data_IF_737448653502
#
_entry.id   IF_737448653502
#
_cell.length_a   1.000
_cell.length_b   1.000
_cell.length_c   1.000
_cell.angle_alpha   90.00
_cell.angle_beta   90.00
_cell.angle_gamma   90.00
#
_symmetry.space_group_name_H-M   'P 1'
#
loop_
_entity.id
_entity.type
_entity.pdbx_description
1 polymer ?
#
# COMPACT_ATOMS: atom_id res chain seq x y z
N UNK A 1 -25.06 10.71 -13.13
CA UNK A 1 -25.37 11.18 -14.92
C UNK A 1 -23.65 10.40 -15.59
N UNK A 2 -22.46 10.83 -15.39
CA UNK A 2 -21.37 10.32 -15.91
C UNK A 2 -21.43 8.52 -15.96
N UNK A 3 -21.58 7.81 -14.82
CA UNK A 3 -21.84 5.92 -15.39
C UNK A 3 -23.11 6.02 -16.46
N UNK A 4 -23.90 6.35 -16.11
CA UNK A 4 -25.43 6.24 -17.49
C UNK A 4 -24.66 6.62 -18.92
N UNK A 5 -23.77 7.80 -19.10
CA UNK A 5 -22.95 7.98 -20.68
C UNK A 5 -22.06 7.55 -20.38
N UNK A 6 -20.87 6.97 -19.49
CA UNK A 6 -19.59 6.47 -20.04
C UNK A 6 -19.66 5.51 -21.66
N UNK A 7 -21.31 4.08 -21.20
CA UNK A 7 -21.50 3.73 -22.41
C UNK A 7 -21.63 4.10 -23.90
N UNK A 8 -22.20 5.28 -23.76
CA UNK A 8 -22.11 5.91 -25.20
C UNK A 8 -21.30 6.52 -25.26
N UNK A 9 -20.52 7.44 -24.50
CA UNK A 9 -18.97 7.89 -24.65
C UNK A 9 -17.93 6.92 -25.30
N UNK A 10 -18.09 5.99 -25.01
CA UNK A 10 -17.36 4.84 -25.36
C UNK A 10 -17.27 4.23 -26.86
N UNK A 11 -19.04 4.33 -26.99
CA UNK A 11 -19.57 3.60 -28.69
C UNK A 11 -19.07 5.01 -29.63
N UNK A 12 -19.46 6.26 -28.95
CA UNK A 12 -18.84 7.64 -29.95
C UNK A 12 -17.32 7.37 -30.16
N UNK A 13 -16.63 7.20 -29.34
CA UNK A 13 -15.26 6.91 -29.44
C UNK A 13 -14.88 6.00 -30.15
N UNK A 14 -15.32 4.59 -30.03
CA UNK A 14 -15.18 3.43 -30.66
C UNK A 14 -15.26 3.96 -32.42
N UNK A 15 -16.69 4.54 -32.46
CA UNK A 15 -17.08 5.13 -33.91
C UNK A 15 -16.27 5.98 -34.51
N UNK A 16 -15.40 7.08 -33.61
CA UNK A 16 -14.48 7.96 -34.21
C UNK A 16 -13.39 7.71 -34.33
N UNK A 17 -12.91 6.12 -33.88
CA UNK A 17 -11.44 5.34 -34.10
C UNK A 17 -10.05 5.78 -33.20
N UNK A 18 -11.07 7.02 -32.11
CA UNK A 18 -9.77 8.10 -31.36
C UNK A 18 -9.83 7.33 -29.46
N UNK A 19 -9.38 7.38 -28.72
CA UNK A 19 -8.92 7.64 -27.06
C UNK A 19 -9.90 6.74 -26.39
N UNK A 20 -10.87 5.38 -26.82
CA UNK A 20 -11.65 4.86 -26.38
C UNK A 20 -10.85 3.46 -25.51
N UNK A 21 -9.66 3.29 -26.12
CA UNK A 21 -9.31 2.23 -25.06
C UNK A 21 -8.48 3.05 -23.94
N UNK A 22 -8.70 4.06 -23.99
CA UNK A 22 -7.65 4.91 -22.83
C UNK A 22 -8.33 5.73 -21.69
N UNK A 23 -9.00 6.29 -22.60
CA UNK A 23 -10.20 7.46 -22.04
C UNK A 23 -11.12 6.61 -21.47
N UNK A 24 -12.30 5.42 -21.47
CA UNK A 24 -12.84 4.98 -20.85
C UNK A 24 -12.42 4.01 -19.82
N UNK A 25 -11.73 3.51 -19.55
CA UNK A 25 -10.84 2.73 -18.51
C UNK A 25 -10.15 3.92 -17.70
N UNK A 26 -9.60 5.50 -18.07
CA UNK A 26 -9.54 6.33 -17.14
C UNK A 26 -10.70 6.82 -16.48
N UNK A 27 -11.44 6.84 -16.98
CA UNK A 27 -12.49 7.91 -16.40
C UNK A 27 -13.17 6.63 -15.24
N UNK A 28 -13.45 5.58 -15.77
CA UNK A 28 -13.78 4.32 -14.89
C UNK A 28 -13.19 4.39 -13.40
N UNK A 29 -12.30 4.17 -13.86
CA UNK A 29 -10.92 4.53 -12.36
C UNK A 29 -11.33 5.47 -11.68
N UNK A 30 -11.48 6.77 -11.97
CA UNK A 30 -11.89 7.99 -11.38
C UNK A 30 -13.40 7.82 -10.73
N UNK A 31 -14.14 7.49 -11.40
CA UNK A 31 -15.50 7.49 -10.92
C UNK A 31 -15.68 6.45 -9.73
N UNK A 32 -14.95 4.97 -10.09
CA UNK A 32 -15.19 4.25 -8.80
C UNK A 32 -14.29 4.96 -7.58
N UNK A 33 -13.18 5.81 -8.03
CA UNK A 33 -12.27 5.91 -6.87
C UNK A 33 -13.04 7.31 -5.93
N UNK A 34 -14.34 8.35 -6.63
CA UNK A 34 -15.06 8.66 -6.01
C UNK A 34 -16.02 7.97 -5.26
N UNK A 35 -16.62 7.29 -5.69
CA UNK A 35 -17.66 6.13 -5.12
C UNK A 35 -17.11 5.93 -4.14
N UNK A 36 -16.12 5.28 -4.10
CA UNK A 36 -15.71 4.55 -2.47
C UNK A 36 -15.39 5.43 -1.74
N UNK A 37 -14.63 7.05 -1.95
CA UNK A 37 -14.60 8.16 -1.27
C UNK A 37 -15.83 8.34 -0.27
N UNK A 38 -17.04 8.18 -0.93
CA UNK A 38 -18.42 8.84 -0.80
C UNK A 38 -19.30 7.37 -0.17
N UNK A 39 -18.96 6.50 0.17
CA UNK A 39 -19.63 4.84 -0.20
C UNK A 39 -20.26 5.47 0.93
N UNK A 40 -20.20 5.83 2.04
CA UNK A 40 -21.02 5.89 3.17
C UNK A 40 -22.22 6.92 2.83
N UNK A 41 -21.97 7.48 2.48
CA UNK A 41 -22.79 8.80 1.71
C UNK A 41 -24.52 8.07 0.95
N UNK A 42 -23.57 7.31 -0.09
CA UNK A 42 -24.10 6.50 -1.34
C UNK A 42 -25.13 5.50 -0.44
N UNK A 43 -24.95 4.76 0.44
CA UNK A 43 -25.75 4.06 1.12
C UNK A 43 -26.82 4.53 1.88
N UNK A 44 -26.78 5.89 2.18
CA UNK A 44 -28.40 6.18 2.77
C UNK A 44 -29.30 6.88 1.62
N UNK A 45 -28.54 6.57 0.44
CA UNK A 45 -29.69 7.06 -0.79
C UNK A 45 -29.89 5.83 -1.61
N UNK A 46 -31.20 4.86 -1.37
CA UNK A 46 -31.43 3.71 -1.80
C UNK A 46 -31.45 3.80 -3.77
N UNK A 47 -32.14 4.92 -4.27
CA UNK A 47 -32.62 5.17 -5.87
C UNK A 47 -30.87 5.42 -6.23
N UNK A 48 -30.00 6.19 -5.84
CA UNK A 48 -29.02 6.27 -6.10
C UNK A 48 -28.30 5.06 -6.33
N UNK A 49 -28.14 4.42 -5.19
CA UNK A 49 -27.17 3.12 -4.92
C UNK A 49 -27.56 1.91 -5.78
N UNK A 50 -28.82 1.97 -6.03
CA UNK A 50 -29.11 1.11 -7.08
C UNK A 50 -29.16 1.26 -8.65
N UNK A 51 -29.18 2.57 -8.84
CA UNK A 51 -29.05 3.54 -10.28
C UNK A 51 -27.25 3.05 -10.82
N UNK A 52 -26.14 3.22 -9.64
CA UNK A 52 -25.04 3.27 -9.60
C UNK A 52 -24.94 1.61 -9.66
N UNK A 53 -25.27 0.55 -9.16
CA UNK A 53 -24.87 -0.67 -9.19
C UNK A 53 -25.14 -1.44 -10.77
N UNK A 54 -26.26 -0.80 -10.73
CA UNK A 54 -26.79 -1.55 -12.55
C UNK A 54 -26.13 -0.65 -13.44
N UNK A 55 -25.64 0.75 -13.50
CA UNK A 55 -24.23 1.23 -14.65
C UNK A 55 -23.33 0.51 -14.52
N UNK A 56 -22.64 0.35 -12.86
CA UNK A 56 -21.33 -0.39 -12.81
C UNK A 56 -21.71 -1.94 -13.17
N UNK A 57 -22.88 -2.60 -13.30
CA UNK A 57 -22.69 -4.21 -13.70
C UNK A 57 -22.98 -4.01 -15.19
N UNK A 58 -23.55 -3.22 -15.80
CA UNK A 58 -23.50 -3.12 -17.14
C UNK A 58 -22.09 -2.57 -17.97
N UNK A 59 -21.24 -2.32 -17.33
CA UNK A 59 -20.04 -1.39 -17.80
C UNK A 59 -18.76 -2.56 -17.80
N UNK A 60 -19.02 -3.72 -16.73
CA UNK A 60 -18.48 -4.78 -16.75
C UNK A 60 -18.96 -6.46 -17.32
N UNK A 61 -18.79 -6.88 -18.52
CA UNK A 61 -19.27 -7.85 -19.01
C UNK A 61 -18.28 -9.13 -19.41
N UNK A 62 -17.05 -8.66 -18.11
CA UNK A 62 -15.92 -9.48 -18.57
C UNK A 62 -16.16 -11.06 -17.20
N UNK A 63 -15.12 -11.98 -17.09
CA UNK A 63 -15.47 -12.52 -16.22
C UNK A 63 -14.06 -11.85 -15.19
N UNK A 64 -14.73 -12.21 -13.71
CA UNK A 64 -13.71 -11.64 -12.54
C UNK A 64 -12.31 -12.32 -12.76
N UNK A 65 -12.26 -13.14 -13.39
CA UNK A 65 -11.01 -13.46 -13.35
C UNK A 65 -9.87 -13.95 -14.39
N UNK A 66 -10.58 -13.07 -15.81
CA UNK A 66 -10.20 -12.70 -16.70
C UNK A 66 -10.81 -11.49 -17.93
N UNK A 67 -9.98 -10.06 -16.91
CA UNK A 67 -10.66 -8.76 -17.01
C UNK A 67 -9.19 -7.78 -17.12
N UNK A 68 -10.03 -6.64 -17.38
CA UNK A 68 -8.68 -5.29 -17.54
C UNK A 68 -8.50 -5.19 -16.45
N UNK A 69 -7.79 -4.19 -15.90
CA UNK A 69 -7.31 -3.25 -14.57
C UNK A 69 -8.24 -2.45 -14.06
N UNK A 70 -8.79 -2.24 -15.21
CA UNK A 70 -10.13 -0.92 -14.47
C UNK A 70 -11.54 -1.72 -14.30
N UNK A 71 -11.88 -2.66 -15.08
CA UNK A 71 -13.20 -3.79 -14.53
C UNK A 71 -12.61 -4.07 -13.24
N UNK A 72 -11.80 -5.23 -13.19
CA UNK A 72 -11.38 -5.29 -11.90
C UNK A 72 -11.61 -4.67 -10.67
N UNK A 73 -11.32 -3.50 -10.71
CA UNK A 73 -11.24 -2.14 -9.75
C UNK A 73 -12.99 -1.95 -9.93
N UNK A 74 -14.06 -2.08 -10.35
CA UNK A 74 -15.23 -2.17 -10.66
C UNK A 74 -15.81 -3.65 -10.23
N UNK A 75 -15.02 -4.69 -10.39
CA UNK A 75 -15.83 -5.94 -9.84
C UNK A 75 -15.61 -5.44 -8.03
N UNK A 76 -14.27 -5.26 -7.73
CA UNK A 76 -13.78 -5.14 -6.00
C UNK A 76 -14.89 -4.19 -5.89
N UNK A 77 -15.51 -3.02 -6.27
CA UNK A 77 -16.61 -2.05 -5.93
C UNK A 77 -17.99 -2.34 -5.57
N UNK A 78 -18.23 -3.12 -6.81
CA UNK A 78 -19.65 -4.02 -6.83
C UNK A 78 -19.80 -5.22 -5.78
N UNK A 79 -18.66 -5.72 -5.23
CA UNK A 79 -18.73 -6.36 -4.60
C UNK A 79 -18.72 -6.17 -2.95
N UNK A 80 -17.82 -5.11 -2.66
CA UNK A 80 -18.02 -4.15 -1.75
C UNK A 80 -19.97 -3.43 -1.45
N UNK A 81 -20.20 -3.40 -2.53
CA UNK A 81 -21.28 -2.63 -2.51
C UNK A 81 -22.37 -3.14 -2.29
N UNK A 82 -22.09 -4.21 -2.88
CA UNK A 82 -23.37 -5.70 -2.44
C UNK A 82 -23.12 -6.07 -0.92
N UNK A 83 -22.25 -6.19 -0.78
CA UNK A 83 -21.90 -7.01 0.85
C UNK A 83 -22.38 -6.02 1.91
N UNK A 84 -21.95 -4.74 1.81
CA UNK A 84 -22.59 -3.69 2.71
C UNK A 84 -23.90 -3.29 2.53
N UNK A 85 -24.85 -3.36 1.54
CA UNK A 85 -26.17 -3.23 1.30
C UNK A 85 -27.87 -3.52 0.78
N UNK A 86 -27.99 -3.71 2.04
CA UNK A 86 -29.19 -5.06 2.40
C UNK A 86 -30.32 -5.23 1.22
N UNK A 87 -30.66 -4.11 0.85
CA UNK A 87 -31.69 -4.01 -0.21
C UNK A 87 -31.09 -4.22 -1.90
N UNK A 88 -29.77 -4.36 -1.99
CA UNK A 88 -28.94 -4.51 -3.35
C UNK A 88 -29.41 -6.32 -3.19
N UNK A 89 -29.34 -6.82 -2.15
CA UNK A 89 -29.37 -7.93 -1.74
C UNK A 89 -30.50 -8.70 -1.98
N UNK A 90 -31.58 -7.73 -1.88
CA UNK A 90 -32.87 -8.27 -1.90
C UNK A 90 -33.15 -7.96 -3.09
N UNK A 91 -32.84 -6.53 -3.78
CA UNK A 91 -33.61 -6.18 -5.20
C UNK A 91 -32.88 -6.78 -6.53
N UNK A 92 -31.68 -7.05 -6.34
CA UNK A 92 -30.26 -7.87 -7.30
C UNK A 92 -29.58 -9.21 -7.36
N UNK A 93 -30.60 -9.91 -6.47
CA UNK A 93 -30.20 -11.29 -6.08
C UNK A 93 -30.07 -12.18 -7.54
N UNK A 94 -31.06 -12.05 -8.17
CA UNK A 94 -30.75 -13.35 -9.22
C UNK A 94 -29.70 -12.87 -10.39
N UNK A 95 -29.50 -11.56 -10.49
CA UNK A 95 -28.81 -11.09 -11.08
C UNK A 95 -27.21 -11.36 -10.59
N UNK A 96 -26.71 -11.69 -9.49
CA UNK A 96 -25.94 -11.36 -8.77
C UNK A 96 -25.12 -12.10 -8.03
N UNK A 97 -25.81 -13.24 -7.84
CA UNK A 97 -25.99 -14.11 -6.22
C UNK A 97 -25.21 -15.16 -7.06
N UNK A 98 -24.74 -15.30 -9.07
CA UNK A 98 -23.47 -16.04 -9.12
C UNK A 98 -22.46 -15.06 -9.77
N UNK A 99 -22.23 -14.00 -9.76
CA UNK A 99 -21.33 -13.11 -9.93
C UNK A 99 -20.66 -12.87 -8.53
N UNK A 100 -21.33 -12.40 -7.84
CA UNK A 100 -20.77 -12.18 -6.31
C UNK A 100 -19.73 -13.11 -5.88
N UNK A 101 -19.92 -14.39 -5.88
CA UNK A 101 -19.11 -15.59 -5.46
C UNK A 101 -17.90 -15.97 -6.72
N UNK A 102 -17.89 -15.84 -7.43
CA UNK A 102 -16.84 -15.67 -8.66
C UNK A 102 -16.15 -14.21 -8.15
N UNK A 103 -16.09 -12.99 -8.18
CA UNK A 103 -15.74 -11.86 -7.61
C UNK A 103 -14.96 -12.61 -6.21
N UNK A 104 -15.38 -12.91 -4.96
CA UNK A 104 -14.97 -13.07 -4.21
C UNK A 104 -13.77 -14.44 -4.38
N UNK A 105 -14.08 -15.35 -5.25
CA UNK A 105 -13.29 -16.43 -5.51
C UNK A 105 -11.92 -15.81 -5.98
N UNK A 106 -11.89 -14.74 -7.03
CA UNK A 106 -10.52 -13.87 -7.78
C UNK A 106 -10.30 -12.76 -7.02
N UNK A 107 -10.90 -12.58 -6.46
CA UNK A 107 -10.19 -11.12 -5.48
C UNK A 107 -10.15 -10.73 -4.05
N UNK A 108 -10.61 -12.27 -3.52
CA UNK A 108 -11.07 -11.76 -2.01
C UNK A 108 -10.75 -13.51 -1.43
N UNK A 109 -10.27 -14.15 -2.26
CA UNK A 109 -9.65 -15.32 -1.90
C UNK A 109 -8.49 -15.50 -0.73
N UNK A 110 -8.16 -16.30 0.35
CA UNK A 110 -7.24 -16.18 0.97
C UNK A 110 -5.92 -16.89 0.09
N UNK A 111 -4.92 -15.48 -0.12
CA UNK A 111 -3.66 -15.89 -1.13
C UNK A 111 -2.54 -16.55 -0.38
N UNK A 112 -1.96 -17.38 -0.21
CA UNK A 112 -0.57 -17.56 0.20
C UNK A 112 0.55 -17.05 -0.53
N UNK A 113 1.89 -16.44 -0.45
CA UNK A 113 2.82 -15.76 -0.79
C UNK A 113 3.19 -16.93 -1.74
N UNK A 114 3.60 -16.82 -2.92
CA UNK A 114 4.70 -17.72 -3.28
C UNK A 114 6.12 -17.98 -3.22
N UNK A 115 6.59 -19.39 -3.19
CA UNK A 115 7.52 -19.38 -2.67
C UNK A 115 8.95 -18.73 -3.38
N UNK A 116 8.54 -18.74 -4.55
CA UNK A 116 9.69 -18.05 -5.29
C UNK A 116 11.14 -18.71 -5.77
N UNK A 117 11.22 -20.47 -6.27
CA UNK A 117 11.92 -21.03 -5.94
C UNK A 117 12.12 -21.53 -7.86
N UNK A 118 11.54 -20.87 -8.69
CA UNK A 118 12.13 -21.30 -9.77
C UNK A 118 13.20 -20.50 -10.53
N UNK A 119 13.45 -21.16 -12.14
CA UNK A 119 14.80 -20.51 -12.67
C UNK A 119 14.09 -19.62 -13.73
N UNK A 120 15.00 -18.68 -12.86
CA UNK A 120 15.04 -17.00 -13.52
C UNK A 120 15.38 -16.90 -14.83
N UNK A 121 14.55 -16.33 -15.82
CA UNK A 121 14.89 -16.14 -17.48
C UNK A 121 14.83 -14.60 -17.33
N UNK A 122 15.74 -13.65 -18.20
CA UNK A 122 15.74 -12.34 -18.12
C UNK A 122 15.07 -11.93 -18.87
N UNK A 123 15.09 -12.73 -19.82
CA UNK A 123 14.64 -11.89 -21.46
C UNK A 123 12.94 -12.09 -21.36
N UNK A 124 12.05 -13.25 -20.19
CA UNK A 124 10.58 -13.22 -20.30
C UNK A 124 9.83 -11.49 -20.02
N UNK A 125 9.23 -11.48 -21.11
CA UNK A 125 8.65 -10.18 -21.39
C UNK A 125 9.35 -9.22 -21.03
N UNK A 126 10.53 -8.68 -21.28
CA UNK A 126 11.22 -7.67 -20.92
C UNK A 126 10.98 -6.51 -22.17
N UNK A 127 10.49 -7.13 -23.52
CA UNK A 127 9.78 -5.85 -24.44
C UNK A 127 8.74 -4.84 -23.34
N UNK A 128 7.80 -5.65 -23.41
CA UNK A 128 6.93 -4.78 -22.21
C UNK A 128 7.78 -4.26 -20.86
N UNK A 129 8.47 -4.74 -20.31
CA UNK A 129 8.81 -4.28 -19.15
C UNK A 129 9.99 -2.81 -19.44
N UNK A 130 10.41 -2.94 -21.06
CA UNK A 130 10.95 -1.56 -21.59
C UNK A 130 10.12 -0.40 -22.07
N UNK A 131 9.03 -1.02 -22.21
CA UNK A 131 7.71 -0.04 -22.69
C UNK A 131 6.58 -0.69 -22.59
N UNK A 132 5.98 -0.41 -21.24
CA UNK A 132 5.14 -0.91 -20.44
C UNK A 132 3.70 -0.40 -20.84
N UNK A 133 3.49 0.81 -22.03
CA UNK A 133 2.52 1.05 -22.82
C UNK A 133 2.01 0.25 -24.20
N UNK A 134 3.18 -1.00 -24.40
CA UNK A 134 2.95 -1.71 -25.66
C UNK A 134 1.58 -2.61 -24.89
N UNK A 135 0.60 -2.96 -26.08
CA UNK A 135 -0.85 -3.82 -25.63
C UNK A 135 -0.12 -5.13 -25.57
N UNK A 136 -0.31 -6.02 -24.74
CA UNK A 136 0.27 -7.35 -24.45
C UNK A 136 -0.77 -8.33 -24.92
N UNK A 137 -0.04 -9.47 -26.09
CA UNK A 137 -0.74 -10.59 -27.03
C UNK A 137 -1.29 -11.26 -26.11
N UNK A 138 -2.44 -12.07 -26.65
CA UNK A 138 -2.84 -12.76 -25.38
C UNK A 138 -2.52 -14.35 -25.40
N UNK A 139 -1.45 -14.30 -26.80
CA UNK A 139 -0.17 -15.59 -26.51
C UNK A 139 1.16 -15.51 -25.09
N UNK A 140 1.22 -14.30 -25.05
CA UNK A 140 1.90 -14.34 -23.58
C UNK A 140 1.22 -14.41 -22.23
N UNK A 141 -0.20 -13.52 -22.55
CA UNK A 141 -0.76 -13.78 -21.24
C UNK A 141 -0.60 -15.32 -20.77
N UNK A 142 -1.18 -16.07 -22.04
CA UNK A 142 -1.57 -17.32 -21.77
C UNK A 142 -0.07 -17.99 -21.40
N UNK A 143 1.28 -17.94 -21.42
CA UNK A 143 2.08 -18.19 -20.76
C UNK A 143 1.96 -17.77 -19.06
N UNK A 144 1.90 -16.87 -18.71
CA UNK A 144 1.92 -16.82 -17.50
C UNK A 144 0.76 -17.76 -16.63
N UNK A 145 0.12 -18.91 -17.32
CA UNK A 145 -0.26 -19.87 -16.36
C UNK A 145 0.83 -20.73 -15.91
N UNK A 146 2.34 -21.06 -16.23
CA UNK A 146 3.07 -21.53 -16.10
C UNK A 146 4.03 -20.36 -14.89
N UNK A 147 3.65 -21.33 -13.64
CA UNK A 147 4.35 -20.66 -12.25
C UNK A 147 6.09 -19.99 -12.61
N UNK A 148 7.23 -20.72 -13.59
CA UNK A 148 8.21 -20.26 -13.80
C UNK A 148 7.95 -19.03 -14.74
N UNK A 149 7.22 -18.78 -15.63
CA UNK A 149 7.03 -17.26 -16.09
C UNK A 149 6.76 -16.43 -15.68
N UNK A 150 5.73 -16.64 -14.68
CA UNK A 150 5.43 -15.44 -13.39
C UNK A 150 6.37 -15.28 -12.75
N UNK A 151 6.79 -16.29 -11.78
CA UNK A 151 7.94 -15.84 -11.21
C UNK A 151 9.05 -14.86 -12.02
N UNK A 152 9.25 -15.17 -13.55
CA UNK A 152 10.62 -14.91 -14.19
C UNK A 152 10.36 -13.14 -14.68
N UNK A 153 8.77 -12.78 -15.08
CA UNK A 153 8.02 -11.89 -14.97
C UNK A 153 8.27 -10.75 -13.65
N UNK A 154 7.67 -11.46 -12.44
CA UNK A 154 8.27 -10.64 -11.31
C UNK A 154 9.52 -10.10 -10.82
N UNK A 155 10.56 -10.99 -11.06
CA UNK A 155 11.67 -10.83 -11.15
C UNK A 155 11.78 -9.72 -12.03
N UNK A 156 11.59 -9.53 -13.24
CA UNK A 156 12.24 -9.06 -14.19
C UNK A 156 11.15 -7.22 -13.76
N UNK A 157 10.47 -7.78 -13.64
CA UNK A 157 9.48 -6.21 -12.80
C UNK A 157 9.85 -5.55 -12.02
N UNK A 158 10.18 -6.38 -11.04
CA UNK A 158 10.92 -5.42 -9.64
C UNK A 158 12.30 -5.10 -9.63
N UNK A 159 13.23 -5.82 -10.66
CA UNK A 159 14.51 -5.56 -10.77
C UNK A 159 14.69 -4.12 -11.68
N UNK A 160 13.72 -3.65 -12.44
CA UNK A 160 13.91 -2.87 -13.64
C UNK A 160 12.70 -1.55 -12.46
N UNK A 161 12.37 -1.70 -11.46
CA UNK A 161 11.48 -0.60 -10.80
C UNK A 161 12.57 -0.35 -10.29
N UNK A 162 13.09 -0.86 -9.05
CA UNK A 162 14.22 -1.04 -8.51
C UNK A 162 15.83 -0.24 -9.46
N UNK A 163 15.74 -0.07 -10.13
CA UNK A 163 16.70 0.21 -11.18
C UNK A 163 16.95 1.79 -11.25
N UNK A 164 18.29 2.48 -11.18
CA UNK A 164 18.32 4.07 -11.20
C UNK A 164 18.00 4.63 -12.29
N UNK A 165 18.37 4.00 -13.44
CA UNK A 165 17.95 4.55 -14.37
C UNK A 165 16.43 3.86 -15.31
N UNK A 166 15.63 3.87 -13.92
CA UNK A 166 14.00 3.89 -14.58
C UNK A 166 13.47 4.95 -13.96
N UNK A 167 12.48 5.70 -15.07
CA UNK A 167 12.32 7.06 -14.22
C UNK A 167 10.70 7.34 -14.01
N UNK A 168 10.12 8.11 -13.52
CA UNK A 168 8.84 7.87 -12.10
C UNK A 168 7.91 7.75 -13.50
N UNK A 169 7.95 7.85 -14.52
CA UNK A 169 7.18 8.05 -15.72
C UNK A 169 6.56 6.21 -15.66
N UNK A 170 8.37 5.64 -16.22
CA UNK A 170 8.63 4.13 -16.28
C UNK A 170 7.74 3.27 -15.28
N UNK A 171 8.20 4.30 -13.93
CA UNK A 171 7.49 3.36 -12.84
C UNK A 171 6.26 3.05 -13.17
N UNK A 172 5.55 3.80 -12.55
CA UNK A 172 3.89 3.96 -13.04
C UNK A 172 3.77 3.67 -13.77
N UNK A 173 3.69 3.45 -15.40
CA UNK A 173 3.34 2.76 -16.11
C UNK A 173 3.69 1.04 -16.39
N UNK A 174 4.45 0.84 -15.36
CA UNK A 174 4.82 -0.26 -15.42
C UNK A 174 4.37 -0.81 -14.12
N UNK A 175 3.71 -0.42 -13.02
CA UNK A 175 2.55 -0.77 -12.26
C UNK A 175 1.41 -0.69 -12.59
N UNK A 176 1.07 -0.46 -13.88
CA UNK A 176 -0.16 -0.54 -14.67
C UNK A 176 -0.16 -1.22 -15.34
N UNK A 177 0.92 -1.61 -16.01
CA UNK A 177 1.12 -3.26 -16.61
C UNK A 177 1.24 -4.06 -15.96
N UNK A 178 1.43 -4.39 -14.52
CA UNK A 178 1.54 -4.77 -14.00
C UNK A 178 -0.01 -5.56 -13.02
N UNK A 179 -0.66 -4.72 -13.26
CA UNK A 179 -2.05 -4.61 -12.32
C UNK A 179 -2.80 -5.20 -14.03
N UNK A 180 -2.73 -4.57 -14.86
CA UNK A 180 -3.22 -5.21 -16.09
C UNK A 180 -3.08 -7.19 -16.32
N UNK A 181 -2.08 -7.29 -15.92
CA UNK A 181 -1.77 -8.73 -16.48
C UNK A 181 -2.33 -9.27 -14.89
N UNK A 182 -2.37 -9.15 -14.10
CA UNK A 182 -2.65 -9.38 -12.24
C UNK A 182 -4.29 -9.45 -12.59
N UNK A 183 -5.35 -8.32 -13.69
CA UNK A 183 -6.43 -8.56 -13.85
C UNK A 183 -6.87 -10.00 -14.82
N UNK A 184 -6.03 -10.51 -15.91
CA UNK A 184 -6.18 -11.56 -16.70
C UNK A 184 -5.23 -12.90 -16.03
N UNK A 185 -4.56 -12.70 -14.86
CA UNK A 185 -3.85 -13.69 -14.14
C UNK A 185 -3.87 -13.43 -12.88
N UNK A 186 -4.91 -14.03 -12.22
CA UNK A 186 -4.79 -14.11 -10.95
C UNK A 186 -3.96 -14.59 -9.79
N UNK A 187 -3.07 -15.58 -10.79
CA UNK A 187 -1.89 -15.81 -10.00
C UNK A 187 -1.01 -15.62 -9.39
N UNK A 188 -0.35 -14.19 -10.29
CA UNK A 188 0.20 -13.13 -9.70
C UNK A 188 0.31 -12.61 -8.98
N UNK A 189 -1.13 -12.08 -7.60
CA UNK A 189 -1.21 -12.00 -6.59
C UNK A 189 -0.64 -12.52 -5.26
N UNK A 190 -0.24 -13.96 -5.99
CA UNK A 190 0.98 -14.68 -5.15
C UNK A 190 1.99 -14.31 -5.01
N UNK A 191 2.18 -13.94 -6.73
CA UNK A 191 4.01 -14.07 -7.03
C UNK A 191 4.42 -12.55 -6.22
N UNK A 192 3.29 -11.27 -6.63
CA UNK A 192 3.74 -9.88 -5.74
C UNK A 192 4.16 -9.84 -4.19
N UNK A 193 3.13 -10.50 -3.47
CA UNK A 193 3.15 -10.92 -1.95
C UNK A 193 4.19 -11.61 -1.72
N UNK A 194 4.69 -12.64 -3.07
CA UNK A 194 5.92 -13.31 -2.46
C UNK A 194 7.09 -12.61 -2.22
N UNK A 195 7.35 -12.04 -3.65
CA UNK A 195 8.65 -11.12 -3.55
C UNK A 195 9.02 -10.11 -3.05
N UNK A 196 7.74 -9.26 -2.38
CA UNK A 196 7.53 -8.33 -1.73
C UNK A 196 7.88 -8.66 -0.03
N UNK A 197 7.61 -9.89 0.33
CA UNK A 197 7.94 -10.51 1.52
C UNK A 197 9.32 -11.10 1.46
N UNK A 198 9.76 -11.69 0.62
CA UNK A 198 11.17 -12.05 0.53
C UNK A 198 12.16 -10.38 0.65
N UNK A 199 11.88 -10.20 -0.41
CA UNK A 199 12.70 -8.24 0.19
C UNK A 199 12.38 -7.76 1.47
N UNK A 200 11.32 -7.69 2.18
CA UNK A 200 11.09 -7.33 3.60
C UNK A 200 11.44 -8.27 4.75
N UNK A 201 11.65 -9.43 4.11
CA UNK A 201 11.92 -10.68 5.39
C UNK A 201 13.35 -11.38 4.98
N UNK A 202 14.23 -10.38 4.15
CA UNK A 202 15.38 -10.99 3.72
C UNK A 202 16.41 -11.70 4.51
N UNK A 203 15.97 -11.52 6.00
CA UNK A 203 16.70 -12.04 7.02
C UNK A 203 16.14 -13.66 7.17
N UNK A 204 15.81 -14.47 6.26
CA UNK A 204 14.96 -15.61 7.34
C UNK A 204 15.41 -16.54 6.11
N UNK A 205 16.01 -17.59 6.27
CA UNK A 205 16.51 -18.57 6.16
C UNK A 205 16.13 -19.25 5.01
N UNK A 206 14.66 -19.07 4.35
CA UNK A 206 13.83 -19.71 3.13
C UNK A 206 13.66 -18.51 2.30
N UNK A 207 14.45 -18.55 1.37
CA UNK A 207 14.60 -17.35 0.25
C UNK A 207 14.59 -17.73 -0.55
N UNK A 208 13.46 -17.67 -1.62
CA UNK A 208 12.90 -17.66 -2.92
C UNK A 208 12.68 -16.21 -3.67
N UNK A 209 12.98 -16.06 -4.76
CA UNK A 209 13.73 -14.55 -5.59
C UNK A 209 14.86 -14.55 -5.27
N UNK A 210 15.94 -15.16 -5.40
CA UNK A 210 16.93 -14.84 -5.00
C UNK A 210 17.74 -13.63 -5.80
N UNK A 211 17.37 -13.92 -7.19
CA UNK A 211 17.97 -13.14 -7.82
C UNK A 211 17.22 -11.63 -8.14
N UNK A 212 16.57 -11.63 -7.17
CA UNK A 212 15.47 -10.38 -7.09
C UNK A 212 16.95 -9.44 -5.86
N UNK A 213 16.99 -10.36 -4.95
CA UNK A 213 17.74 -10.60 -3.72
C UNK A 213 19.02 -9.95 -3.80
N UNK A 214 19.63 -10.95 -4.78
CA UNK A 214 21.08 -10.79 -5.33
C UNK A 214 21.28 -8.82 -6.40
N UNK A 215 19.85 -8.33 -7.15
CA UNK A 215 20.22 -7.39 -7.57
C UNK A 215 19.60 -5.89 -7.49
N UNK A 216 18.71 -6.21 -6.27
CA UNK A 216 18.10 -5.15 -5.80
C UNK A 216 18.77 -5.22 -3.78
N UNK A 217 19.98 -3.93 -4.42
CA UNK A 217 20.77 -3.96 -2.82
C UNK A 217 19.99 -2.90 -1.52
N UNK A 218 19.72 -3.40 -1.10
CA UNK A 218 18.59 -2.97 0.18
C UNK A 218 19.68 -2.73 1.16
N UNK A 219 21.27 -2.35 1.04
CA UNK A 219 21.99 -2.45 1.85
C UNK A 219 22.81 -0.74 1.67
N UNK A 220 23.19 -0.85 0.33
CA UNK A 220 23.47 0.58 -0.20
C UNK A 220 23.08 1.49 -0.48
N UNK A 221 23.94 2.29 0.77
CA UNK A 221 23.33 3.59 0.85
C UNK A 221 22.96 4.91 -0.26
N UNK A 222 23.55 4.34 -1.05
CA UNK A 222 23.47 5.19 -2.82
C UNK A 222 22.27 5.26 -3.36
N UNK A 223 21.74 3.81 -3.09
CA UNK A 223 20.89 3.52 -4.30
C UNK A 223 19.52 2.88 -3.35
N UNK A 224 19.78 2.83 -2.01
CA UNK A 224 18.78 2.36 -1.42
C UNK A 224 17.53 3.45 -0.98
N UNK A 225 17.41 4.82 -1.09
CA UNK A 225 16.41 5.72 -0.93
C UNK A 225 15.73 5.29 -2.31
N UNK A 226 16.19 5.33 -3.42
CA UNK A 226 15.86 5.26 -4.60
C UNK A 226 14.50 4.00 -4.66
N UNK A 227 15.20 2.69 -4.18
CA UNK A 227 14.75 1.63 -4.21
C UNK A 227 13.49 1.76 -3.11
N UNK A 228 13.90 2.30 -2.00
CA UNK A 228 12.59 2.24 -1.06
C UNK A 228 11.45 3.29 -1.56
N UNK A 229 11.77 4.16 -2.42
CA UNK A 229 10.59 5.36 -2.96
C UNK A 229 10.13 4.50 -4.19
N UNK A 230 10.62 3.66 -4.63
CA UNK A 230 10.01 3.32 -5.89
C UNK A 230 9.41 1.98 -5.42
N UNK A 231 9.92 1.05 -4.38
CA UNK A 231 8.93 -0.64 -3.80
C UNK A 231 7.67 0.94 -3.39
N UNK A 232 7.97 1.52 -2.91
CA UNK A 232 6.92 1.81 -1.93
C UNK A 232 5.35 2.39 -3.48
N UNK A 233 5.67 3.38 -3.78
CA UNK A 233 5.09 3.75 -5.36
C UNK A 233 4.14 2.12 -6.22
N UNK A 234 4.95 1.28 -6.29
CA UNK A 234 5.04 0.55 -6.94
C UNK A 234 3.72 -0.49 -6.23
N UNK A 235 4.15 -1.00 -5.27
CA UNK A 235 3.30 -1.43 -4.32
C UNK A 235 2.14 -0.63 -3.99
N UNK A 236 1.96 0.66 -3.78
CA UNK A 236 1.13 1.63 -3.77
C UNK A 236 -0.16 1.38 -4.56
N UNK A 237 0.36 1.13 -6.10
CA UNK A 237 -0.18 1.44 -7.53
C UNK A 237 -0.96 -0.07 -7.09
N UNK A 238 0.09 -1.06 -7.12
CA UNK A 238 -0.76 -2.35 -6.59
C UNK A 238 -1.86 -2.75 -6.11
N UNK A 239 -1.25 -2.28 -5.15
CA UNK A 239 -2.78 -2.25 -4.21
C UNK A 239 -4.29 -1.41 -4.32
N UNK A 240 -4.11 -0.05 -4.93
CA UNK A 240 -5.17 0.69 -5.54
C UNK A 240 -5.87 -0.01 -6.72
N UNK A 241 -5.12 -0.77 -7.56
CA UNK A 241 -5.73 -1.08 -8.38
C UNK A 241 -5.69 -2.74 -8.50
N UNK A 242 -5.67 -3.62 -7.01
CA UNK A 242 -6.57 -4.37 -6.68
C UNK A 242 -5.90 -5.66 -7.11
N UNK A 243 -4.52 -5.84 -6.96
CA UNK A 243 -3.79 -6.58 -7.46
C UNK A 243 -3.74 -7.63 -6.22
N UNK A 244 -3.75 -7.29 -5.25
CA UNK A 244 -3.69 -8.02 -3.79
C UNK A 244 -4.64 -7.04 -2.86
N UNK A 245 -4.99 -7.42 -2.06
CA UNK A 245 -5.63 -6.61 -0.98
C UNK A 245 -4.74 -5.66 0.12
N UNK A 246 -5.22 -4.71 0.79
CA UNK A 246 -4.14 -4.35 1.63
C UNK A 246 -4.24 -5.19 2.84
N UNK A 247 -5.35 -5.75 3.67
CA UNK A 247 -5.32 -6.71 4.77
C UNK A 247 -4.48 -7.81 4.01
N UNK A 248 -4.17 -8.57 3.07
CA UNK A 248 -3.00 -9.60 2.45
C UNK A 248 -2.08 -8.84 2.69
N UNK A 249 -1.73 -7.96 2.12
CA UNK A 249 -0.21 -7.42 2.33
C UNK A 249 0.58 -6.89 3.28
N UNK A 250 -0.44 -6.36 4.66
CA UNK A 250 -0.66 -6.50 5.75
C UNK A 250 0.46 -8.01 6.79
N UNK A 251 -0.95 -8.59 5.94
CA UNK A 251 -0.80 -10.05 7.45
C UNK A 251 0.80 -10.59 6.37
N UNK A 252 1.09 -10.74 4.99
CA UNK A 252 1.78 -11.53 4.20
C UNK A 252 3.35 -10.91 4.15
N UNK A 253 3.25 -9.57 4.17
CA UNK A 253 4.43 -9.03 4.29
C UNK A 253 4.84 -7.98 5.59
N UNK A 254 3.81 -7.41 5.59
CA UNK A 254 4.43 -6.36 6.99
C UNK A 254 4.77 -7.10 8.04
N UNK A 255 3.74 -7.89 8.60
CA UNK A 255 3.47 -8.51 9.89
C UNK A 255 4.71 -9.36 10.24
N UNK A 256 5.03 -10.61 8.85
CA UNK A 256 6.43 -11.49 9.13
C UNK A 256 7.31 -10.56 9.19
N UNK A 257 8.02 -9.09 8.63
CA UNK A 257 8.81 -8.50 8.37
C UNK A 257 9.62 -7.72 9.71
N UNK A 258 8.20 -7.06 10.67
CA UNK A 258 8.01 -6.46 11.45
C UNK A 258 8.55 -7.57 12.90
N UNK A 259 8.11 -9.11 12.70
CA UNK A 259 8.47 -9.53 13.45
C UNK A 259 9.70 -10.64 13.34
N UNK A 260 10.11 -10.28 12.54
CA UNK A 260 11.52 -10.68 12.22
C UNK A 260 12.60 -9.41 12.57
N UNK A 261 12.40 -8.05 12.85
CA UNK A 261 12.95 -7.32 12.93
C UNK A 261 12.84 -7.43 14.66
N UNK A 262 11.88 -8.11 15.31
CA UNK A 262 11.57 -8.04 16.91
C UNK A 262 12.31 -8.97 17.66
N UNK A 263 12.36 -10.19 16.67
CA UNK A 263 12.60 -11.38 17.21
C UNK A 263 13.22 -12.19 18.49
N UNK A 264 11.73 -12.04 18.75
CA UNK A 264 11.37 -12.25 20.07
C UNK A 264 11.82 -11.42 21.50
N UNK A 265 12.07 -10.44 20.93
CA UNK A 265 12.74 -9.01 21.74
C UNK A 265 14.03 -8.91 22.04
N UNK A 266 14.87 -9.32 21.55
CA UNK A 266 16.41 -9.84 21.17
C UNK A 266 16.78 -8.23 20.26
N UNK A 267 15.97 -8.74 19.36
CA UNK A 267 16.28 -7.04 17.98
C UNK A 267 16.83 -8.43 17.25
N UNK A 268 17.10 -8.35 15.70
CA UNK A 268 17.56 -8.90 14.28
C UNK A 268 18.95 -7.89 13.37
N UNK A 269 19.56 -7.47 13.76
CA UNK A 269 20.27 -6.62 12.85
C UNK A 269 19.98 -6.90 11.29
N UNK A 270 20.46 -8.06 11.29
CA UNK A 270 20.20 -8.50 9.87
C UNK A 270 18.04 -8.43 8.92
N UNK A 271 17.62 -8.30 9.68
CA UNK A 271 16.13 -7.75 9.54
C UNK A 271 16.59 -6.77 9.56
N UNK A 272 16.84 -5.85 9.57
CA UNK A 272 17.07 -4.34 9.07
C UNK A 272 16.49 -3.61 8.03
N UNK A 273 17.43 -4.20 7.23
CA UNK A 273 17.16 -3.28 5.79
C UNK A 273 15.86 -3.60 5.10
N UNK A 274 15.08 -4.70 5.45
CA UNK A 274 13.66 -5.28 5.04
C UNK A 274 12.91 -4.71 6.15
N UNK A 275 13.08 -4.58 7.25
CA UNK A 275 12.44 -3.91 8.12
C UNK A 275 12.37 -2.50 8.15
N UNK A 276 13.25 -1.53 7.65
CA UNK A 276 13.35 -0.18 7.30
C UNK A 276 12.44 -0.36 5.79
N UNK A 277 12.53 -1.00 4.75
CA UNK A 277 11.82 -1.09 4.13
C UNK A 277 10.03 -0.85 4.25
N UNK A 278 10.01 -2.05 4.90
CA UNK A 278 8.21 -2.30 5.64
C UNK A 278 7.66 -0.99 6.11
N UNK A 279 8.54 0.14 6.90
CA UNK A 279 8.23 1.08 7.36
C UNK A 279 8.33 2.24 6.40
N UNK A 280 8.68 2.24 4.98
CA UNK A 280 8.66 3.21 3.66
C UNK A 280 7.47 2.53 3.44
N UNK A 281 7.27 1.69 2.74
CA UNK A 281 5.89 0.53 1.99
C UNK A 281 4.88 1.31 2.95
N UNK A 282 4.72 1.15 4.23
CA UNK A 282 3.50 1.50 5.42
C UNK A 282 3.50 3.37 5.47
N UNK A 283 4.61 3.82 5.78
CA UNK A 283 3.91 5.37 5.02
C UNK A 283 3.78 5.50 3.69
N UNK A 284 3.86 4.78 2.98
CA UNK A 284 2.96 5.82 1.55
C UNK A 284 2.46 5.47 1.35
N UNK A 285 1.61 3.93 2.06
CA UNK A 285 0.67 3.56 1.89
C UNK A 285 -0.62 3.70 2.66
N UNK A 286 -0.24 4.70 3.45
CA UNK A 286 -0.99 4.78 4.96
C UNK A 286 -1.23 6.78 5.13
N UNK A 287 0.36 6.84 4.38
CA UNK A 287 -0.09 8.84 4.51
C UNK A 287 -0.80 9.22 2.97
N UNK A 288 -1.53 8.47 2.19
CA UNK A 288 -1.60 8.37 0.97
C UNK A 288 -3.46 8.68 1.17
N UNK A 289 -3.44 10.73 1.30
CA UNK A 289 -4.59 11.39 1.63
C UNK A 289 -4.10 12.59 0.75
N UNK A 290 -5.08 13.05 -0.32
CA UNK A 290 -5.39 13.95 -0.72
C UNK A 290 -4.97 15.47 -0.33
N UNK A 291 -4.01 15.60 -0.53
CA UNK A 291 -3.21 16.89 -1.17
C UNK A 291 -3.94 17.60 -2.46
N UNK A 292 -4.85 18.59 -2.57
CA UNK A 292 -4.79 18.81 -4.23
C UNK A 292 -3.40 19.53 -4.51
N UNK A 293 -2.42 18.68 -5.05
CA UNK A 293 -1.35 19.20 -5.56
C UNK A 293 -1.82 20.62 -6.47
N UNK A 294 -1.79 21.54 -6.20
CA UNK A 294 -2.55 22.89 -6.80
C UNK A 294 -1.39 22.91 -8.18
N UNK A 295 -0.54 22.69 -8.13
CA UNK A 295 0.56 22.68 -9.50
C UNK A 295 -0.07 21.83 -10.36
N UNK A 296 -1.00 20.62 -10.20
CA UNK A 296 -1.61 19.84 -11.40
C UNK A 296 -2.59 20.42 -11.77
N UNK A 297 -3.40 21.14 -11.94
CA UNK A 297 -4.71 21.73 -12.12
C UNK A 297 -4.30 22.89 -12.82
N UNK A 298 -2.86 23.75 -12.41
CA UNK A 298 -2.86 25.07 -13.57
C UNK A 298 -1.57 24.94 -14.25
N UNK A 299 -1.68 25.53 -15.55
CA UNK A 299 -0.66 25.11 -16.59
C UNK A 299 -0.21 26.21 -16.07
N UNK A 300 0.38 27.26 -15.28
CA UNK A 300 1.44 28.40 -14.99
C UNK A 300 1.92 28.26 -13.93
N UNK A 301 2.33 27.88 -12.55
CA UNK A 301 2.40 27.79 -11.60
C UNK A 301 3.43 27.08 -11.09
N UNK A 302 4.56 26.78 -11.62
CA UNK A 302 5.59 25.99 -10.82
C UNK A 302 6.01 26.80 -9.88
N UNK A 303 6.34 26.43 -8.71
CA UNK A 303 6.56 26.54 -7.34
C UNK A 303 7.59 25.37 -7.54
N UNK A 304 8.67 26.12 -7.23
CA UNK A 304 9.90 24.89 -7.13
C UNK A 304 10.01 24.43 -6.20
N UNK A 305 9.76 23.00 -6.44
CA UNK A 305 9.80 21.54 -5.58
C UNK A 305 11.49 21.99 -5.61
N UNK A 306 11.83 21.92 -4.19
CA UNK A 306 13.37 21.93 -3.69
C UNK A 306 14.69 20.74 -4.34
N UNK A 307 15.44 21.54 -5.53
CA UNK A 307 16.11 20.33 -6.20
C UNK A 307 16.71 19.42 -5.20
N UNK A 308 16.99 18.05 -5.41
CA UNK A 308 17.34 17.05 -4.91
C UNK A 308 16.93 15.91 -4.33
N UNK A 309 15.94 15.84 -4.87
CA UNK A 309 14.68 15.03 -4.15
C UNK A 309 14.53 14.02 -5.44
N UNK A 310 15.03 12.49 -5.62
CA UNK A 310 14.69 11.37 -6.41
C UNK A 310 12.97 11.28 -5.82
N UNK A 311 12.10 11.99 -6.03
CA UNK A 311 10.79 12.04 -5.62
C UNK A 311 10.06 10.87 -6.40
N UNK A 312 9.75 9.38 -6.01
CA UNK A 312 9.28 8.71 -6.84
C UNK A 312 7.48 9.32 -5.89
N UNK A 313 6.21 8.96 -6.99
CA UNK A 313 5.17 9.40 -6.71
C UNK A 313 4.17 8.97 -7.92
N UNK A 314 2.72 8.83 -7.19
CA UNK A 314 1.49 8.30 -7.81
C UNK A 314 1.20 9.40 -8.98
N UNK A 315 1.52 8.98 -10.41
CA UNK A 315 1.27 10.24 -10.97
C UNK A 315 -0.18 10.21 -11.64
N UNK A 316 -1.15 9.15 -11.21
CA UNK A 316 -2.35 9.32 -11.80
C UNK A 316 -3.27 9.43 -10.42
N UNK A 317 -4.29 10.08 -10.52
CA UNK A 317 -5.29 11.09 -10.07
C UNK A 317 -6.09 9.91 -9.35
N UNK A 318 -6.61 9.21 -10.51
CA UNK A 318 -7.07 7.78 -9.81
C UNK A 318 -6.14 7.01 -8.98
N UNK A 319 -5.46 6.49 -9.07
CA UNK A 319 -4.98 5.37 -8.79
C UNK A 319 -4.58 5.60 -6.87
N UNK A 320 -4.79 7.88 -6.98
CA UNK A 320 -4.24 8.24 -5.58
C UNK A 320 -5.94 8.28 -4.69
N UNK A 321 -6.96 8.49 -5.27
CA UNK A 321 -8.17 8.08 -4.73
C UNK A 321 -8.63 6.73 -4.76
N UNK A 322 -8.16 5.61 -5.27
CA UNK A 322 -8.10 4.33 -4.66
C UNK A 322 -7.57 3.57 -4.31
N UNK A 323 -6.37 4.32 -3.69
CA UNK A 323 -5.59 3.55 -2.11
C UNK A 323 -5.94 4.66 -1.41
N UNK A 324 -6.57 6.00 -1.18
CA UNK A 324 -7.17 6.13 -0.09
C UNK A 324 -8.62 5.31 -0.24
N UNK A 325 -9.28 4.62 -1.18
CA UNK A 325 -10.58 3.56 -0.41
C UNK A 325 -9.96 2.86 -0.06
N UNK A 326 -8.71 1.72 -0.61
CA UNK A 326 -8.34 0.52 0.01
C UNK A 326 -8.19 0.94 1.53
N UNK A 327 -8.10 2.47 2.04
CA UNK A 327 -8.10 2.14 3.61
C UNK A 327 -9.40 1.93 4.36
N UNK A 328 -10.84 1.94 3.29
CA UNK A 328 -11.85 1.64 4.32
C UNK A 328 -12.19 0.11 4.05
N UNK A 329 -11.42 -0.68 3.56
CA UNK A 329 -11.08 -2.21 3.14
C UNK A 329 -10.54 -2.87 5.20
N UNK A 330 -9.35 -1.80 5.40
CA UNK A 330 -8.86 -2.66 6.59
C UNK A 330 -9.68 -2.35 7.84
N UNK A 331 -9.85 -3.89 8.37
CA UNK A 331 -10.57 -3.38 9.86
C UNK A 331 -9.64 -3.10 11.32
N UNK A 332 -10.33 -3.09 11.98
CA UNK A 332 -9.84 -3.13 13.36
C UNK A 332 -8.87 -3.55 13.98
N UNK A 333 -8.79 -4.84 13.44
CA UNK A 333 -7.73 -6.31 13.86
C UNK A 333 -6.63 -5.73 13.46
N UNK A 334 -6.66 -5.77 11.81
CA UNK A 334 -5.26 -5.56 11.37
C UNK A 334 -4.62 -4.53 11.62
N UNK A 335 -5.29 -3.30 11.46
CA UNK A 335 -4.44 -2.31 11.83
C UNK A 335 -4.42 -1.85 13.27
N UNK A 336 -5.01 -2.31 14.33
CA UNK A 336 -3.78 -2.47 15.61
C UNK A 336 -2.75 -3.11 14.99
N UNK A 337 -2.83 -4.06 15.06
CA UNK A 337 -1.61 -5.48 14.36
C UNK A 337 -0.40 -4.43 14.26
N UNK A 338 -0.79 -3.46 12.82
CA UNK A 338 0.48 -3.33 12.64
C UNK A 338 0.98 -2.17 13.30
N UNK A 339 -0.03 -1.37 14.05
CA UNK A 339 0.49 -0.28 14.87
C UNK A 339 1.01 -0.92 16.08
N UNK A 340 0.84 -1.55 16.60
CA UNK A 340 1.72 -2.29 18.18
C UNK A 340 2.92 -2.80 17.36
N UNK A 341 2.75 -3.57 16.10
CA UNK A 341 4.31 -4.15 15.69
C UNK A 341 5.28 -3.14 15.30
N UNK A 342 4.73 -2.05 15.11
CA UNK A 342 5.80 -1.11 14.93
C UNK A 342 6.28 -0.26 16.04
N UNK A 343 5.26 -0.38 17.21
CA UNK A 343 5.44 0.49 18.52
C UNK A 343 6.65 -0.40 19.36
N UNK A 344 6.40 -2.14 19.01
CA UNK A 344 7.14 -2.75 19.72
C UNK A 344 8.89 -2.97 19.11
N UNK A 345 8.80 -2.99 17.74
CA UNK A 345 9.94 -3.11 16.97
C UNK A 345 10.82 -1.52 17.10
N UNK A 346 10.10 -0.33 17.08
CA UNK A 346 10.66 0.94 17.57
C UNK A 346 10.93 1.21 19.20
N UNK A 347 10.68 -0.01 20.50
CA UNK A 347 11.05 0.54 21.96
C UNK A 347 12.12 -0.68 21.29
N UNK A 348 12.11 -1.64 21.18
CA UNK A 348 13.24 -3.28 21.77
C UNK A 348 14.51 -2.38 20.65
N UNK A 349 14.66 -1.99 19.36
CA UNK A 349 15.99 -1.60 19.28
C UNK A 349 16.45 0.07 19.41
N UNK A 350 15.56 0.49 20.38
CA UNK A 350 16.22 1.85 20.88
C UNK A 350 16.78 1.33 22.29
N UNK A 351 16.69 0.26 22.92
CA UNK A 351 17.24 -0.30 23.78
C UNK A 351 18.98 -0.68 23.56
N UNK A 352 18.58 -1.46 22.44
CA UNK A 352 20.21 -1.87 22.03
C UNK A 352 21.09 -0.74 21.32
N UNK A 353 20.73 0.45 21.07
CA UNK A 353 21.40 1.76 20.59
C UNK A 353 21.64 2.12 21.70
N UNK A 354 21.30 2.12 23.08
CA UNK A 354 21.49 2.53 24.14
C UNK A 354 22.87 2.07 24.76
N UNK A 355 22.81 0.43 24.56
CA UNK A 355 23.74 -0.31 24.63
C UNK A 355 24.94 0.05 23.73
N UNK A 356 25.06 0.23 22.90
CA UNK A 356 25.75 0.75 21.94
C UNK A 356 26.93 2.48 22.15
N UNK A 357 26.19 3.51 22.64
CA UNK A 357 26.49 4.49 22.83
C UNK A 357 28.17 4.36 22.85
N UNK A 358 28.90 5.13 21.57
CA UNK A 358 30.19 4.97 21.17
C UNK A 358 30.86 6.55 22.11
N UNK A 359 31.81 6.37 22.64
CA UNK A 359 32.59 7.22 23.30
C UNK A 359 32.31 8.67 22.75
N UNK A 360 31.80 8.96 21.43
CA UNK A 360 31.31 10.45 21.36
C UNK A 360 30.15 10.75 21.50
N UNK A 361 29.21 9.90 22.29
CA UNK A 361 28.15 10.44 23.26
C UNK A 361 28.43 11.02 24.83
N UNK A 362 29.96 10.69 25.35
CA UNK A 362 30.48 11.05 26.38
C UNK A 362 31.27 12.32 26.04
N UNK A 363 31.27 12.27 25.30
CA UNK A 363 32.71 13.97 24.93
C UNK A 363 31.37 15.10 24.57
N UNK A 364 30.74 14.75 24.21
CA UNK A 364 29.89 16.23 24.34
C UNK A 364 29.55 16.54 22.79
N UNK A 365 30.11 16.07 22.31
CA UNK A 365 30.96 16.89 20.24
C UNK A 365 29.69 16.52 19.72
N UNK A 366 27.83 15.82 19.81
CA UNK A 366 26.96 15.62 18.83
C UNK A 366 25.82 17.05 19.25
N UNK A 367 26.56 17.76 18.39
CA UNK A 367 25.86 19.29 17.98
C UNK A 367 24.28 18.75 17.39
N UNK A 368 23.78 17.87 17.94
CA UNK A 368 22.50 17.73 16.77
C UNK A 368 21.45 17.65 18.25
N UNK A 369 21.04 19.09 18.29
CA UNK A 369 20.52 20.00 18.64
C UNK A 369 19.39 19.25 18.77
N UNK A 370 18.50 18.85 20.15
CA UNK A 370 16.97 18.76 20.36
C UNK A 370 16.47 19.62 19.85
N UNK A 371 15.72 19.87 18.78
CA UNK A 371 15.19 20.87 17.89
C UNK A 371 14.51 20.75 16.89
N UNK A 372 14.93 19.84 15.95
CA UNK A 372 14.66 19.79 14.61
C UNK A 372 12.98 19.56 14.36
N UNK A 373 12.65 20.89 13.41
CA UNK A 373 11.01 20.51 12.84
C UNK A 373 10.97 19.09 12.71
N UNK A 374 9.67 18.77 13.37
CA UNK A 374 9.15 17.12 12.89
C UNK A 374 8.91 16.84 11.27
N UNK A 375 8.45 18.26 10.55
CA UNK A 375 8.58 18.36 9.15
C UNK A 375 9.00 17.94 8.23
N UNK A 376 10.63 17.84 8.63
CA UNK A 376 11.44 17.47 7.58
C UNK A 376 11.97 16.06 7.38
N UNK A 377 11.76 15.36 8.20
CA UNK A 377 12.14 13.93 7.61
C UNK A 377 11.86 13.28 6.75
N UNK A 378 11.42 13.82 5.86
CA UNK A 378 11.46 12.51 4.16
C UNK A 378 12.52 12.75 3.47
N UNK A 379 12.78 11.68 2.86
CA UNK A 379 14.17 11.45 2.28
C UNK A 379 15.13 11.17 3.09
N UNK A 380 16.35 11.86 2.34
CA UNK A 380 17.54 11.42 2.71
C UNK A 380 18.21 11.18 4.56
N UNK A 381 17.36 12.20 5.28
CA UNK A 381 17.37 11.54 6.58
C UNK A 381 16.86 10.63 7.45
N UNK A 382 15.72 10.04 6.84
CA UNK A 382 14.77 9.17 7.23
C UNK A 382 15.70 7.87 6.78
N UNK A 383 16.74 7.79 6.05
CA UNK A 383 17.34 6.52 5.55
C UNK A 383 19.11 6.72 6.25
N UNK A 384 19.19 8.05 7.45
CA UNK A 384 20.35 8.03 7.86
C UNK A 384 19.59 7.77 9.35
N UNK A 385 18.48 7.82 9.98
CA UNK A 385 18.09 7.54 11.12
C UNK A 385 18.34 6.30 11.76
N UNK A 386 18.26 5.66 12.64
CA UNK A 386 18.48 4.39 13.32
C UNK A 386 16.93 3.73 12.89
N UNK A 387 16.66 2.36 12.59
CA UNK A 387 15.49 1.49 12.76
C UNK A 387 14.21 2.11 13.53
N UNK A 388 14.95 2.16 14.99
CA UNK A 388 14.12 2.71 15.67
C UNK A 388 13.33 4.00 16.05
N UNK A 389 13.63 4.88 15.68
CA UNK A 389 13.71 6.40 15.13
C UNK A 389 12.98 6.15 13.78
N UNK A 390 13.35 5.56 12.94
CA UNK A 390 12.27 5.83 12.18
C UNK A 390 11.06 5.21 11.96
N UNK A 391 11.09 4.01 12.49
CA UNK A 391 9.76 3.25 12.82
C UNK A 391 8.77 4.34 13.85
N UNK A 392 9.20 4.53 14.95
CA UNK A 392 8.38 5.82 15.94
C UNK A 392 8.18 6.73 14.75
N UNK A 393 8.72 7.54 14.06
CA UNK A 393 8.67 8.44 13.35
C UNK A 393 7.35 8.02 12.16
N UNK A 394 7.09 6.77 11.83
CA UNK A 394 6.26 6.12 11.05
C UNK A 394 5.52 5.98 11.40
N UNK A 395 5.07 5.01 12.73
CA UNK A 395 4.10 5.17 13.63
C UNK A 395 3.37 6.47 13.79
N UNK A 396 4.09 7.70 14.45
CA UNK A 396 3.24 8.61 14.72
C UNK A 396 2.96 9.16 13.33
N UNK A 397 3.60 9.08 12.27
CA UNK A 397 2.86 9.84 11.25
C UNK A 397 1.60 8.93 10.37
N UNK A 398 1.55 8.06 10.69
CA UNK A 398 0.57 6.70 10.39
C UNK A 398 -0.83 7.23 11.79
N UNK A 399 -0.29 7.91 12.54
CA UNK A 399 -1.45 7.62 13.58
C UNK A 399 -2.17 8.70 13.67
N UNK A 400 -1.64 9.74 12.87
CA UNK A 400 -1.73 11.35 12.03
C UNK A 400 -2.96 11.39 11.41
N UNK A 401 -2.95 10.05 11.00
CA UNK A 401 -3.89 10.02 9.31
C UNK A 401 -5.51 9.86 10.06
N UNK A 402 -5.91 10.89 9.62
CA UNK A 402 -7.53 11.04 9.44
C UNK A 402 -8.25 9.64 10.00
N UNK A 403 -8.30 8.89 8.43
CA UNK A 403 -8.92 7.55 8.77
C UNK A 403 -8.23 6.87 9.26
N UNK A 404 -6.90 6.38 9.54
CA UNK A 404 -6.49 5.52 10.88
C UNK A 404 -7.42 6.03 12.15
N UNK A 405 -7.47 7.07 12.86
CA UNK A 405 -7.78 7.67 13.75
C UNK A 405 -9.55 7.25 14.07
N UNK A 406 -10.35 7.60 12.92
CA UNK A 406 -11.25 7.55 12.37
C UNK A 406 -11.62 5.47 12.55
N UNK A 407 -10.89 4.63 12.24
CA UNK A 407 -10.94 3.46 12.03
C UNK A 407 -10.96 2.85 13.76
N UNK A 408 -10.16 3.63 14.42
CA UNK A 408 -9.33 3.21 15.59
C UNK A 408 -10.66 3.49 16.69
N UNK A 409 -10.95 4.78 16.45
CA UNK A 409 -12.05 6.00 17.78
C UNK A 409 -13.99 5.23 16.76
N UNK A 410 -13.99 4.54 16.11
CA UNK A 410 -15.21 4.07 15.59
C UNK A 410 -15.58 3.59 16.64
N UNK A 411 -14.92 2.29 17.80
CA UNK A 411 -16.20 1.92 18.66
C UNK A 411 -15.02 1.82 19.50
N UNK A 412 -14.86 2.83 20.77
CA UNK A 412 -13.99 3.11 21.40
C UNK A 412 -13.80 1.60 22.61
N UNK A 413 -14.83 1.29 22.71
CA UNK A 413 -15.11 -0.04 23.76
C UNK A 413 -14.24 -1.03 23.24
N UNK A 414 -14.76 -0.94 21.88
CA UNK A 414 -13.36 -2.05 20.93
C UNK A 414 -12.20 -1.85 21.23
N UNK A 415 -12.06 -0.97 20.61
CA UNK A 415 -10.86 -0.75 21.16
C UNK A 415 -9.66 -1.19 22.04
N UNK A 416 -10.37 -0.23 23.21
CA UNK A 416 -9.58 -0.77 24.60
C UNK A 416 -10.31 -1.92 24.97
N UNK A 417 -10.56 -3.10 24.16
CA UNK A 417 -10.93 -5.00 24.99
C UNK A 417 -9.43 -5.54 25.38
N UNK A 418 -9.64 -6.62 25.75
CA UNK A 418 -8.55 -7.72 25.79
C UNK A 418 -7.47 -8.03 24.76
N UNK A 419 -8.92 -8.04 23.65
CA UNK A 419 -8.50 -8.59 22.15
C UNK A 419 -7.53 -7.69 21.58
N UNK A 420 -7.34 -6.63 22.03
CA UNK A 420 -7.45 -5.05 21.22
C UNK A 420 -6.14 -4.48 22.01
N UNK A 421 -6.72 -3.19 22.27
CA UNK A 421 -5.49 -2.43 23.33
C UNK A 421 -4.60 -2.93 23.83
N UNK A 422 -5.58 -3.29 24.63
CA UNK A 422 -5.03 -4.11 25.90
C UNK A 422 -5.02 -5.47 26.34
N UNK A 423 -4.39 -6.07 25.10
CA UNK A 423 -3.94 -7.73 24.94
C UNK A 423 -2.57 -7.50 25.94
N UNK A 424 -2.03 -8.88 26.17
CA UNK A 424 -0.74 -9.12 26.84
C UNK A 424 0.34 -8.68 25.30
N UNK A 425 -0.04 -8.99 24.51
CA UNK A 425 1.13 -8.24 23.39
C UNK A 425 2.03 -7.35 23.60
N UNK A 426 1.64 -5.94 24.19
CA UNK A 426 2.44 -4.86 24.76
C UNK A 426 1.53 -4.36 26.52
N UNK A 427 2.59 -3.45 26.47
CA UNK A 427 2.76 -3.20 28.45
C UNK A 427 1.42 -1.77 28.22
N UNK A 428 0.92 -2.11 29.39
CA UNK A 428 0.11 -0.93 29.66
C UNK A 428 0.57 0.47 29.84
N UNK A 429 1.69 0.43 29.49
CA UNK A 429 2.37 1.86 28.98
C UNK A 429 2.74 1.91 27.47
N UNK A 430 2.68 1.28 27.08
CA UNK A 430 2.86 1.52 25.67
C UNK A 430 1.12 1.31 24.48
N UNK A 431 0.06 0.37 25.31
CA UNK A 431 -0.91 0.45 25.35
C UNK A 431 -1.12 2.45 25.34
N UNK A 432 -0.91 2.80 26.74
CA UNK A 432 -1.62 4.60 26.58
C UNK A 432 -0.34 5.29 25.30
N UNK A 433 0.85 4.99 25.25
CA UNK A 433 1.23 6.41 24.06
C UNK A 433 0.69 6.00 22.76
N UNK A 434 0.41 4.73 22.51
CA UNK A 434 -0.07 4.48 21.49
C UNK A 434 -1.62 4.78 20.96
N UNK A 435 -2.15 5.08 22.43
CA UNK A 435 -3.63 5.69 22.55
C UNK A 435 -3.75 7.55 22.13
N UNK A 436 -2.79 7.88 22.82
CA UNK A 436 -2.03 9.17 22.79
C UNK A 436 -1.68 9.36 21.29
N UNK A 437 -1.21 8.49 20.63
CA UNK A 437 -0.92 9.25 19.40
C UNK A 437 -1.78 9.07 18.39
N UNK A 438 -3.03 8.35 18.85
CA UNK A 438 -3.57 7.93 17.87
C UNK A 438 -5.25 9.30 18.43
N UNK A 439 -5.09 9.41 19.63
CA UNK A 439 -5.89 10.75 19.70
C UNK A 439 -5.51 12.15 19.62
N UNK A 440 -4.16 12.22 19.95
CA UNK A 440 -3.45 13.43 20.06
C UNK A 440 -2.23 13.38 19.12
N UNK A 441 -2.77 13.75 17.99
CA UNK A 441 -1.37 13.76 16.51
C UNK A 441 -0.97 14.75 16.41
N UNK A 442 -1.13 16.00 16.89
CA UNK A 442 -0.47 16.88 17.30
C UNK A 442 0.21 17.65 18.41
N UNK A 443 -0.07 16.35 19.49
CA UNK A 443 1.16 16.87 20.75
C UNK A 443 2.31 16.34 21.08
N UNK A 444 3.29 17.43 20.75
CA UNK A 444 4.70 17.37 20.89
C UNK A 444 4.97 16.15 21.42
N UNK A 445 6.42 15.51 20.81
CA UNK A 445 6.31 14.16 22.00
C UNK A 445 6.84 13.96 22.96
N UNK A 446 5.87 13.27 24.19
CA UNK A 446 6.24 12.50 25.54
C UNK A 446 7.31 12.23 25.25
N UNK A 447 8.40 12.72 24.89
CA UNK A 447 9.69 11.95 25.05
C UNK A 447 10.25 11.22 26.57
N UNK A 448 10.06 11.88 27.27
CA UNK A 448 10.70 11.71 28.56
C UNK A 448 9.78 10.86 29.57
N UNK A 449 10.42 9.56 29.70
CA UNK A 449 10.91 8.90 31.28
C UNK A 449 11.30 9.46 32.42
N UNK A 450 10.15 10.15 33.12
CA UNK A 450 10.62 10.98 34.10
C UNK A 450 9.43 12.04 35.00
N UNK A 451 8.63 11.78 35.79
CA UNK A 451 7.91 12.27 36.45
C UNK A 451 6.56 13.27 35.63
N UNK A 452 5.62 13.02 34.62
CA UNK A 452 5.16 13.86 34.51
C UNK A 452 3.69 13.35 35.23
N UNK A 453 2.97 14.14 36.61
CA UNK A 453 2.08 13.63 37.01
C UNK A 453 0.62 13.02 36.21
N UNK A 454 -0.11 11.89 36.35
CA UNK A 454 -1.31 11.10 35.93
C UNK A 454 -2.37 12.69 36.05
N UNK A 455 -2.24 13.65 36.53
CA UNK A 455 -3.03 15.11 36.22
C UNK A 455 -3.29 15.58 35.03
N UNK A 456 -2.13 15.32 34.45
CA UNK A 456 -1.76 16.69 32.93
C UNK A 456 -2.48 15.14 31.65
N UNK A 457 -3.04 14.26 31.48
CA UNK A 457 -3.06 13.33 30.44
C UNK A 457 -4.63 13.56 30.78
N UNK A 458 -5.22 14.37 30.97
CA UNK A 458 -7.11 14.14 30.99
C UNK A 458 -7.33 16.20 31.05
N UNK A 459 -6.44 16.73 30.74
CA UNK A 459 -6.85 18.20 30.20
C UNK A 459 -6.67 18.25 28.97
#
# INVERSE_FOLDING_TARGET
QMIKEVSEIEAQLVERGCLAGWYCPALLLHVVGVLRKYHCCLLVSQEQTCAIFEGLCRLVKANPSDCTSPERVVFAYLYELYASCSFLKSKHHELFSVVYPKIKQALYASISPAQGTYRWSPQFMEEYIKNPKLKVDSSIIKQLSDPSNRYSFVCNAIIDACASKTSNEKLNDMAVLCAELTASCNALSAEWLGVLNALCCSSMESHGYIEVLSQVALRDPHSTPTIHSSLAVFTAILIARHCFTLPDFLKCVVLPSLMAAWNSGEGNPEAEPGARLTCHLLLRIFKSVDTPQPAQYSAGSSQSVPPGMSQRNIRLSCDRHLLAAAHTAITLLPLLAVLKAMLIVGDVLSGQTKSQASISDILGTSDMGSGSNDSDMMGKDADKASLADFARYSLRQICSQEWVRERCLKIPEELCSAENLLDSAITPRQAQRLLHQICHPDSPSTHNDASQDQRTIIS
#
